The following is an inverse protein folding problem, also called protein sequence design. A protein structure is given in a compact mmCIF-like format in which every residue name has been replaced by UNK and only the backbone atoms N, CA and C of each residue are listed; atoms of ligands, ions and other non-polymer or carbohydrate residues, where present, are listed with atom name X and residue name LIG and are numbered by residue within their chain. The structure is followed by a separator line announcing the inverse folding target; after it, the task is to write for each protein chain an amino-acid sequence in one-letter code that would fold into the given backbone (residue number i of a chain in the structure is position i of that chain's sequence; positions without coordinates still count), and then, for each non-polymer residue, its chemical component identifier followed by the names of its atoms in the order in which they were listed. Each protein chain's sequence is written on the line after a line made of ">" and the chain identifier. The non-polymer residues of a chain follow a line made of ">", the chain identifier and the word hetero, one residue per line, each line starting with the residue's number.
data_IF_819374995557
#
_entry.id   IF_819374995557
#
_cell.length_a   1.000
_cell.length_b   1.000
_cell.length_c   1.000
_cell.angle_alpha   90.00
_cell.angle_beta   90.00
_cell.angle_gamma   90.00
#
_symmetry.space_group_name_H-M   'P 1'
#
loop_
_entity.id
_entity.type
_entity.pdbx_description
1 polymer ?
#
# COMPACT_ATOMS: atom_id res chain seq x y z
N UNK A 1 -57.11 -48.84 -6.74
CA UNK A 1 -56.53 -48.89 -5.46
C UNK A 1 -55.84 -47.15 -5.36
N UNK A 2 -55.53 -46.36 -4.62
CA UNK A 2 -55.12 -45.31 -4.13
C UNK A 2 -53.54 -45.59 -3.52
N UNK A 3 -52.92 -45.13 -4.41
CA UNK A 3 -51.29 -45.17 -3.78
C UNK A 3 -50.91 -44.42 -2.28
N UNK A 4 -50.82 -44.88 -1.51
CA UNK A 4 -50.69 -44.24 -0.07
C UNK A 4 -49.84 -43.01 -0.30
N UNK A 5 -49.95 -41.81 0.45
CA UNK A 5 -49.03 -40.92 0.82
C UNK A 5 -47.98 -41.33 1.47
N UNK A 6 -47.04 -41.59 0.98
CA UNK A 6 -45.94 -42.00 2.31
C UNK A 6 -45.59 -40.89 3.59
N UNK A 7 -45.57 -41.23 4.74
CA UNK A 7 -45.45 -40.11 5.71
C UNK A 7 -44.29 -39.63 5.94
N UNK A 8 -43.77 -38.68 5.66
CA UNK A 8 -42.49 -37.92 5.52
C UNK A 8 -42.02 -37.57 7.03
N UNK A 9 -41.00 -38.92 6.77
CA UNK A 9 -40.14 -39.00 8.23
C UNK A 9 -39.05 -37.74 8.64
N UNK A 10 -39.73 -36.89 10.02
CA UNK A 10 -38.70 -36.03 10.57
C UNK A 10 -37.24 -36.65 10.35
N UNK A 11 -36.38 -35.84 9.76
CA UNK A 11 -34.99 -35.94 9.68
C UNK A 11 -34.66 -35.89 11.36
N UNK A 12 -34.20 -36.97 12.19
CA UNK A 12 -33.23 -37.09 12.99
C UNK A 12 -32.46 -36.07 13.14
N UNK A 13 -32.46 -35.05 14.07
CA UNK A 13 -31.33 -34.06 14.69
C UNK A 13 -30.37 -34.67 15.23
N UNK A 14 -29.48 -34.25 14.09
CA UNK A 14 -28.03 -35.16 14.81
C UNK A 14 -27.04 -34.57 15.44
N UNK A 15 -27.70 -33.96 17.27
CA UNK A 15 -26.68 -32.84 17.63
C UNK A 15 -24.75 -33.66 17.71
N UNK A 16 -24.24 -32.93 17.35
CA UNK A 16 -22.76 -32.90 17.27
C UNK A 16 -22.28 -32.48 18.88
N UNK A 17 -22.35 -33.51 19.76
CA UNK A 17 -21.37 -33.34 21.43
C UNK A 17 -20.40 -32.36 21.11
N UNK A 18 -19.49 -32.50 20.33
CA UNK A 18 -18.00 -32.19 20.59
C UNK A 18 -17.80 -30.59 20.01
N UNK A 19 -18.95 -30.14 19.51
CA UNK A 19 -19.56 -28.77 18.82
C UNK A 19 -19.86 -27.72 19.84
N UNK A 20 -19.09 -27.14 20.59
CA UNK A 20 -19.75 -26.27 21.38
C UNK A 20 -20.48 -24.61 20.48
N UNK A 21 -21.33 -24.51 20.02
CA UNK A 21 -22.09 -23.74 19.17
C UNK A 21 -22.13 -22.25 19.87
N UNK A 22 -22.20 -22.18 21.47
CA UNK A 22 -21.89 -20.88 21.79
C UNK A 22 -20.37 -20.16 21.75
N UNK A 23 -19.37 -20.88 21.85
CA UNK A 23 -18.42 -20.53 21.84
C UNK A 23 -18.51 -20.55 20.22
N UNK A 24 -18.43 -21.25 19.19
CA UNK A 24 -18.57 -20.68 17.65
C UNK A 24 -19.28 -19.45 16.93
N UNK A 25 -20.50 -19.50 17.45
CA UNK A 25 -21.32 -18.25 17.57
C UNK A 25 -20.76 -16.93 17.95
N UNK A 26 -20.00 -16.83 19.06
CA UNK A 26 -19.09 -15.95 19.86
C UNK A 26 -17.95 -15.79 18.89
N UNK A 27 -17.42 -17.11 18.18
CA UNK A 27 -16.27 -16.74 17.55
C UNK A 27 -16.39 -15.84 16.04
N UNK A 28 -17.65 -16.45 15.38
CA UNK A 28 -18.46 -16.27 14.26
C UNK A 28 -19.01 -14.33 14.44
N UNK A 29 -18.94 -14.31 15.55
CA UNK A 29 -19.18 -12.54 15.90
C UNK A 29 -18.46 -11.61 16.24
N UNK A 30 -17.49 -12.07 16.47
CA UNK A 30 -15.90 -11.42 17.03
C UNK A 30 -15.55 -10.58 16.00
N UNK A 31 -15.36 -9.72 15.98
CA UNK A 31 -14.70 -8.08 15.14
C UNK A 31 -13.18 -8.99 15.00
N UNK A 32 -12.85 -9.17 13.69
CA UNK A 32 -11.34 -9.21 13.74
C UNK A 32 -10.82 -7.66 13.91
N UNK A 33 -9.20 -7.50 13.63
CA UNK A 33 -8.58 -6.55 14.11
C UNK A 33 -8.67 -6.36 11.97
N UNK A 34 -9.19 -4.69 12.57
CA UNK A 34 -9.59 -4.27 10.76
C UNK A 34 -8.78 -2.84 11.19
N UNK A 35 -8.05 -2.13 10.03
CA UNK A 35 -7.11 -1.25 10.13
C UNK A 35 -8.00 0.14 9.28
N UNK A 36 -8.82 -0.22 8.58
CA UNK A 36 -9.78 0.72 7.89
C UNK A 36 -10.58 1.30 8.68
N UNK A 37 -10.45 2.79 8.96
CA UNK A 37 -11.63 3.22 10.02
C UNK A 37 -12.79 3.33 9.25
N UNK A 38 -13.10 3.52 7.71
CA UNK A 38 -14.66 3.12 7.32
C UNK A 38 -15.57 1.98 7.56
N UNK A 39 -15.12 0.66 7.26
CA UNK A 39 -15.21 -0.60 7.57
C UNK A 39 -15.33 -1.04 8.75
N UNK A 40 -14.48 0.07 10.40
CA UNK A 40 -14.92 -0.24 11.25
C UNK A 40 -15.84 0.19 11.96
N UNK A 41 -16.12 1.40 11.54
CA UNK A 41 -16.95 2.51 12.05
C UNK A 41 -18.77 1.67 11.51
N UNK A 42 -18.80 1.38 10.76
CA UNK A 42 -20.15 0.33 9.79
C UNK A 42 -20.33 -0.70 10.58
N UNK A 43 -19.14 -1.52 11.47
CA UNK A 43 -19.12 -2.78 11.76
C UNK A 43 -20.31 -3.04 12.61
N UNK A 44 -21.25 -3.87 12.53
CA UNK A 44 -22.37 -4.41 13.45
C UNK A 44 -21.84 -6.10 14.50
N UNK A 45 -21.74 -5.40 15.46
CA UNK A 45 -20.99 -6.38 16.63
C UNK A 45 -22.14 -7.66 16.95
N UNK A 46 -23.64 -7.43 16.64
CA UNK A 46 -24.82 -8.03 16.22
C UNK A 46 -24.70 -9.60 15.33
N UNK A 47 -24.12 -8.86 14.50
CA UNK A 47 -23.88 -10.22 13.06
C UNK A 47 -22.60 -11.11 12.85
N UNK A 48 -22.65 -11.65 12.10
CA UNK A 48 -21.63 -12.46 11.65
C UNK A 48 -20.44 -11.82 10.94
N UNK A 49 -19.57 -11.98 10.73
CA UNK A 49 -18.05 -11.18 9.77
C UNK A 49 -18.95 -11.24 8.62
N UNK A 50 -19.29 -12.16 8.06
CA UNK A 50 -19.80 -12.44 6.61
C UNK A 50 -20.82 -11.47 6.69
N UNK A 51 -22.13 -11.63 7.22
CA UNK A 51 -23.04 -10.52 6.92
C UNK A 51 -22.74 -9.25 6.90
N UNK A 52 -21.89 -8.73 7.65
CA UNK A 52 -21.32 -7.34 8.10
C UNK A 52 -20.71 -7.16 6.51
N UNK A 53 -19.69 -7.91 5.78
CA UNK A 53 -18.85 -7.72 4.87
C UNK A 53 -20.53 -7.40 3.45
N UNK A 54 -21.25 -8.23 3.30
CA UNK A 54 -22.35 -8.84 2.41
C UNK A 54 -23.24 -7.24 2.40
N UNK A 55 -23.57 -6.93 3.88
CA UNK A 55 -24.03 -5.79 3.97
C UNK A 55 -23.29 -4.85 3.44
N UNK A 56 -22.31 -4.19 3.91
CA UNK A 56 -21.23 -3.52 2.93
C UNK A 56 -21.08 -3.54 1.63
N UNK A 57 -21.22 -4.36 0.99
CA UNK A 57 -20.78 -5.31 -0.51
C UNK A 57 -19.62 -5.57 -0.82
N UNK A 58 -18.83 -6.28 0.50
CA UNK A 58 -17.35 -6.39 0.42
C UNK A 58 -17.61 -8.26 0.33
N UNK A 59 -16.05 -9.09 0.10
CA UNK A 59 -16.79 -10.28 -0.23
C UNK A 59 -15.56 -10.60 1.79
N UNK A 60 -16.51 -12.14 1.98
CA UNK A 60 -15.85 -12.38 3.27
C UNK A 60 -14.60 -13.40 2.73
N UNK A 61 -14.62 -13.97 1.83
CA UNK A 61 -13.64 -14.92 1.21
C UNK A 61 -13.43 -14.94 -0.02
N UNK A 62 -11.81 -14.27 -0.62
CA UNK A 62 -12.15 -14.03 -2.19
C UNK A 62 -11.52 -15.27 -2.69
N UNK A 63 -11.99 -16.55 -2.22
CA UNK A 63 -11.09 -17.81 -2.62
C UNK A 63 -12.56 -18.17 -3.58
N UNK A 64 -13.75 -17.63 -2.69
CA UNK A 64 -14.70 -18.63 -2.99
C UNK A 64 -15.18 -17.32 -4.02
N UNK A 65 -15.21 -16.05 -3.77
CA UNK A 65 -16.20 -15.25 -4.76
C UNK A 65 -15.29 -15.19 -6.11
N UNK A 66 -13.89 -15.23 -5.77
CA UNK A 66 -13.36 -15.20 -7.58
C UNK A 66 -12.46 -16.54 -7.38
N UNK A 67 -12.98 -17.67 -7.94
CA UNK A 67 -12.20 -19.07 -7.78
C UNK A 67 -11.01 -18.85 -8.57
N UNK A 68 -10.40 -19.33 -8.37
CA UNK A 68 -8.58 -19.54 -9.65
C UNK A 68 -9.37 -20.30 -9.98
N UNK A 69 -9.01 -20.50 -11.79
CA UNK A 69 -9.22 -21.41 -12.35
C UNK A 69 -8.15 -22.78 -12.46
N UNK A 70 -8.25 -23.85 -12.32
CA UNK A 70 -7.31 -24.26 -12.16
C UNK A 70 -6.92 -24.97 -13.67
N UNK A 71 -5.99 -25.75 -13.94
CA UNK A 71 -5.16 -25.94 -15.32
C UNK A 71 -6.05 -26.40 -15.98
N UNK A 72 -7.04 -27.73 -15.47
CA UNK A 72 -8.07 -28.39 -16.35
C UNK A 72 -9.38 -27.39 -16.66
N UNK A 73 -9.64 -26.76 -15.84
CA UNK A 73 -10.80 -25.76 -16.20
C UNK A 73 -10.11 -24.80 -17.18
N UNK A 74 -9.23 -24.39 -17.04
CA UNK A 74 -8.17 -23.50 -18.41
C UNK A 74 -8.10 -24.52 -19.54
N UNK A 75 -7.82 -25.62 -19.48
CA UNK A 75 -7.67 -27.06 -20.94
C UNK A 75 -8.92 -26.61 -21.28
N UNK A 76 -10.08 -26.64 -20.77
CA UNK A 76 -11.39 -26.85 -21.27
C UNK A 76 -11.39 -28.56 -21.34
N UNK A 77 -10.89 -29.34 -20.07
CA UNK A 77 -11.66 -30.22 -19.70
C UNK A 77 -12.78 -30.54 -18.37
N UNK A 78 -13.72 -29.17 -18.54
CA UNK A 78 -15.08 -29.39 -17.75
C UNK A 78 -16.04 -29.86 -18.92
N UNK A 79 -16.58 -31.52 -18.60
CA UNK A 79 -17.54 -31.92 -19.22
C UNK A 79 -18.63 -31.08 -19.40
N UNK A 80 -19.00 -31.09 -20.59
CA UNK A 80 -20.60 -30.44 -21.30
C UNK A 80 -21.90 -30.25 -20.48
N UNK A 81 -21.73 -31.08 -18.68
CA UNK A 81 -22.66 -30.87 -18.00
C UNK A 81 -22.94 -29.84 -16.93
N UNK A 82 -21.54 -28.66 -17.42
CA UNK A 82 -21.83 -27.86 -16.42
C UNK A 82 -22.06 -26.57 -17.10
N UNK A 83 -22.69 -26.16 -18.78
CA UNK A 83 -22.88 -24.99 -19.30
C UNK A 83 -24.63 -25.17 -19.00
N UNK A 84 -25.58 -25.98 -18.06
CA UNK A 84 -26.69 -25.57 -17.26
C UNK A 84 -26.63 -24.97 -16.12
N UNK A 85 -25.62 -24.26 -15.55
CA UNK A 85 -26.03 -23.62 -14.75
C UNK A 85 -26.06 -22.09 -14.68
N UNK A 86 -27.17 -22.45 -14.91
CA UNK A 86 -28.11 -20.93 -14.78
C UNK A 86 -27.56 -19.89 -14.15
N UNK A 87 -27.29 -19.41 -13.94
CA UNK A 87 -26.79 -18.13 -13.20
C UNK A 87 -27.84 -17.66 -12.78
N UNK A 88 -28.46 -18.19 -11.36
CA UNK A 88 -29.85 -17.79 -10.72
C UNK A 88 -29.36 -16.17 -10.68
N UNK A 89 -29.91 -15.72 -11.38
CA UNK A 89 -30.18 -13.69 -11.40
C UNK A 89 -30.95 -13.79 -9.69
N UNK A 90 -30.86 -14.29 -8.61
CA UNK A 90 -31.06 -14.37 -7.31
C UNK A 90 -31.39 -12.72 -7.71
N UNK A 91 -32.67 -12.14 -7.33
CA UNK A 91 -32.38 -10.52 -7.31
C UNK A 91 -31.85 -10.21 -6.02
N UNK A 92 -30.56 -9.90 -6.19
CA UNK A 92 -29.64 -9.47 -5.09
C UNK A 92 -30.30 -8.51 -4.26
N UNK A 93 -30.73 -8.87 -3.22
CA UNK A 93 -31.42 -7.51 -2.14
C UNK A 93 -30.26 -7.09 -1.89
N UNK A 94 -30.87 -5.07 -1.95
CA UNK A 94 -30.53 -4.03 -1.83
C UNK A 94 -29.25 -3.77 -0.75
N UNK A 95 -27.98 -3.87 -1.11
CA UNK A 95 -27.25 -3.87 0.09
C UNK A 95 -27.37 -2.76 0.83
N UNK A 96 -27.32 -2.80 2.35
CA UNK A 96 -27.97 -1.42 3.38
C UNK A 96 -26.60 -0.56 3.30
N UNK A 97 -25.58 -1.15 3.35
CA UNK A 97 -24.32 -0.34 3.39
C UNK A 97 -23.62 0.03 2.34
N UNK A 98 -23.53 0.74 0.93
CA UNK A 98 -23.27 0.46 -0.19
C UNK A 98 -22.12 1.68 -0.47
N UNK A 99 -22.97 2.87 0.32
CA UNK A 99 -21.70 3.96 0.48
C UNK A 99 -20.12 3.71 1.17
N UNK A 100 -20.13 2.45 1.81
CA UNK A 100 -19.05 1.79 2.09
C UNK A 100 -17.78 1.64 1.31
N UNK A 101 -18.25 1.35 0.27
CA UNK A 101 -17.92 0.45 -0.93
C UNK A 101 -17.36 1.89 -1.71
N UNK A 102 -18.54 3.30 -2.10
CA UNK A 102 -17.93 4.24 -2.75
C UNK A 102 -16.78 5.07 -2.28
N UNK A 103 -17.00 5.38 -0.66
CA UNK A 103 -15.91 5.75 0.13
C UNK A 103 -14.23 5.24 -0.15
N UNK A 104 -14.54 3.84 -0.16
CA UNK A 104 -13.21 2.96 -0.08
C UNK A 104 -12.88 3.37 -1.80
N UNK A 105 -13.61 3.20 -2.99
CA UNK A 105 -13.01 3.52 -4.06
C UNK A 105 -12.52 4.82 -4.20
N UNK A 106 -13.13 6.02 -3.38
CA UNK A 106 -12.36 7.05 -3.48
C UNK A 106 -11.04 7.43 -2.98
N UNK A 107 -11.41 7.27 -1.25
CA UNK A 107 -9.72 6.53 -0.79
C UNK A 107 -8.94 5.70 -2.29
N UNK A 108 -9.04 5.29 -2.63
CA UNK A 108 -8.13 4.18 -2.96
C UNK A 108 -7.65 4.86 -4.69
N UNK A 109 -9.08 5.67 -5.23
CA UNK A 109 -8.65 6.64 -6.22
C UNK A 109 -7.61 8.14 -5.99
N UNK A 110 -7.68 8.07 -4.65
CA UNK A 110 -6.41 9.25 -4.18
C UNK A 110 -5.25 8.73 -4.11
N UNK A 111 -4.38 9.45 -4.92
CA UNK A 111 -2.63 8.96 -5.26
C UNK A 111 -2.29 9.47 -4.09
N UNK A 112 -1.77 8.33 -3.49
CA UNK A 112 -0.35 8.88 -2.31
C UNK A 112 0.55 9.37 -2.62
N UNK A 113 0.61 10.10 -1.51
CA UNK A 113 2.15 11.15 -1.68
C UNK A 113 2.82 10.80 -1.15
N UNK A 114 3.91 9.69 -2.02
CA UNK A 114 5.03 9.26 -0.98
C UNK A 114 5.56 10.46 -1.09
N UNK A 115 6.74 10.45 0.48
CA UNK A 115 7.79 11.40 0.28
C UNK A 115 8.28 11.76 -0.33
N UNK A 116 8.82 12.56 -1.42
CA UNK A 116 10.25 12.66 -1.99
C UNK A 116 11.60 12.82 -1.49
N UNK A 117 12.32 11.71 -0.81
CA UNK A 117 13.42 12.34 -0.12
C UNK A 117 14.47 10.92 -0.41
N UNK A 118 15.42 11.29 -0.58
CA UNK A 118 16.58 10.56 -0.26
C UNK A 118 17.47 10.17 0.33
N UNK A 119 17.83 9.05 0.76
CA UNK A 119 19.04 8.42 1.62
C UNK A 119 20.36 9.62 2.09
N UNK A 120 20.37 9.95 3.34
CA UNK A 120 21.40 10.37 3.98
C UNK A 120 22.69 10.39 3.55
N UNK A 121 23.37 8.99 3.01
CA UNK A 121 24.19 9.32 2.28
C UNK A 121 24.54 9.68 0.94
N UNK A 122 23.29 8.66 0.22
CA UNK A 122 23.40 9.59 -1.25
C UNK A 122 23.33 11.10 -1.19
N UNK A 123 23.23 12.15 -0.40
CA UNK A 123 22.97 13.23 -0.17
C UNK A 123 24.28 13.86 0.01
N UNK A 124 24.67 13.17 1.14
CA UNK A 124 26.11 13.48 1.61
C UNK A 124 27.28 13.64 0.50
N UNK A 125 26.69 12.64 -0.13
CA UNK A 125 27.66 12.53 -1.68
C UNK A 125 27.29 13.03 -2.64
N UNK A 126 26.06 13.45 -3.07
CA UNK A 126 25.74 14.78 -4.08
C UNK A 126 26.18 15.70 -3.75
N UNK A 127 26.07 16.11 -2.75
CA UNK A 127 26.54 17.66 -1.82
C UNK A 127 27.92 18.14 -1.95
N UNK A 128 28.34 16.68 -1.64
CA UNK A 128 30.55 16.99 -1.54
C UNK A 128 30.66 16.89 -3.20
N UNK A 129 30.06 16.21 -3.95
CA UNK A 129 30.59 15.66 -5.58
C UNK A 129 30.02 17.52 -5.96
N UNK A 130 29.20 18.03 -6.11
CA UNK A 130 28.34 19.59 -6.16
C UNK A 130 29.83 20.60 -5.70
N UNK A 131 30.25 20.44 -4.30
CA UNK A 131 30.91 21.58 -3.93
C UNK A 131 32.42 21.13 -4.26
N UNK A 132 33.03 19.88 -4.91
CA UNK A 132 34.32 20.14 -5.66
C UNK A 132 34.43 20.11 -6.96
N UNK A 133 33.28 19.51 -7.34
CA UNK A 133 33.42 19.26 -8.73
C UNK A 133 32.59 20.22 -9.49
N UNK A 134 31.52 20.77 -9.00
CA UNK A 134 30.41 21.44 -9.79
C UNK A 134 29.40 20.95 -10.91
N UNK A 135 29.67 20.71 -11.96
CA UNK A 135 28.95 20.87 -13.07
C UNK A 135 29.69 19.40 -13.91
N UNK A 136 30.64 19.37 -13.76
CA UNK A 136 31.76 18.57 -14.29
C UNK A 136 31.58 17.28 -14.09
N UNK A 137 30.66 16.60 -14.63
CA UNK A 137 30.39 15.04 -13.97
C UNK A 137 30.84 14.03 -14.41
N UNK A 138 32.57 14.22 -15.55
CA UNK A 138 33.22 13.14 -15.96
C UNK A 138 34.38 12.75 -14.71
N UNK A 139 34.80 14.15 -14.51
CA UNK A 139 35.78 13.98 -13.23
C UNK A 139 34.87 13.56 -11.71
N UNK A 140 33.39 13.73 -11.32
CA UNK A 140 32.68 13.31 -10.44
C UNK A 140 33.20 11.54 -10.52
N UNK A 141 32.86 11.05 -11.70
CA UNK A 141 32.87 9.69 -11.90
C UNK A 141 34.57 8.97 -11.68
N UNK A 142 35.44 9.95 -11.92
CA UNK A 142 37.04 9.37 -11.62
C UNK A 142 37.51 9.68 -9.74
N UNK A 143 36.44 10.49 -9.47
CA UNK A 143 36.84 10.36 -7.94
C UNK A 143 36.87 9.55 -7.07
N UNK A 144 37.82 9.38 -6.11
CA UNK A 144 38.08 7.68 -5.47
C UNK A 144 36.28 7.27 -4.56
N UNK A 145 35.84 8.57 -3.82
CA UNK A 145 34.23 8.46 -3.22
C UNK A 145 33.41 8.07 -4.00
N UNK A 146 33.61 7.99 -5.36
CA UNK A 146 32.37 7.23 -6.10
C UNK A 146 32.94 5.52 -6.29
N UNK A 147 32.44 5.13 -4.91
CA UNK A 147 33.11 3.59 -4.36
C UNK A 147 31.98 2.41 -5.24
N UNK A 148 31.13 3.12 -5.94
CA UNK A 148 29.98 2.32 -6.69
C UNK A 148 30.36 2.31 -7.98
N UNK A 149 31.22 3.14 -8.58
CA UNK A 149 31.53 3.18 -10.08
C UNK A 149 30.83 3.67 -11.05
N UNK A 150 29.62 4.65 -10.14
CA UNK A 150 28.65 5.46 -11.18
C UNK A 150 29.15 6.30 -12.26
N UNK A 151 28.71 6.04 -13.37
CA UNK A 151 28.67 6.55 -14.75
C UNK A 151 28.58 7.77 -14.44
N UNK A 152 29.05 8.88 -15.47
CA UNK A 152 28.55 10.15 -15.36
C UNK A 152 27.19 10.57 -15.76
N UNK A 153 26.35 9.71 -15.87
CA UNK A 153 25.16 10.03 -16.21
C UNK A 153 24.01 9.67 -15.00
N UNK A 154 24.95 8.54 -14.78
CA UNK A 154 24.05 7.99 -13.15
C UNK A 154 24.53 9.43 -12.36
N UNK A 155 25.34 9.35 -11.91
CA UNK A 155 25.69 11.01 -11.31
C UNK A 155 24.68 12.39 -11.85
N UNK A 156 24.79 12.35 -12.96
CA UNK A 156 23.96 13.36 -12.72
C UNK A 156 22.74 13.43 -12.91
N UNK A 157 22.17 12.24 -12.66
CA UNK A 157 20.77 11.74 -12.34
C UNK A 157 20.55 11.81 -10.88
N UNK A 158 21.69 11.18 -10.04
CA UNK A 158 21.61 11.40 -8.53
C UNK A 158 21.39 12.98 -8.20
N UNK A 159 22.52 13.75 -8.68
CA UNK A 159 22.45 15.33 -8.04
C UNK A 159 20.95 15.48 -8.92
N UNK A 160 20.57 15.92 -9.74
CA UNK A 160 19.20 16.31 -10.56
C UNK A 160 18.32 15.65 -9.90
N UNK A 161 18.39 14.78 -9.35
CA UNK A 161 17.29 14.14 -8.29
C UNK A 161 16.68 14.87 -7.11
N UNK A 162 18.65 14.96 -6.48
CA UNK A 162 18.69 15.77 -5.11
C UNK A 162 18.06 17.51 -5.31
N UNK A 163 18.72 18.06 -6.66
CA UNK A 163 17.87 19.12 -6.97
C UNK A 163 16.30 19.47 -6.84
N UNK A 164 15.62 18.56 -7.45
CA UNK A 164 14.05 18.24 -7.74
C UNK A 164 13.71 17.71 -6.12
N UNK A 165 14.89 17.74 -5.08
CA UNK A 165 14.23 17.73 -3.35
C UNK A 165 14.42 18.62 -2.76
N UNK A 166 13.04 18.95 -2.93
CA UNK A 166 12.68 20.90 -2.11
C UNK A 166 13.41 20.75 -0.88
N UNK A 167 13.25 19.39 0.00
CA UNK A 167 13.20 19.60 1.70
C UNK A 167 14.99 19.63 2.03
N UNK A 168 15.73 18.77 0.80
CA UNK A 168 16.86 18.67 1.31
C UNK A 168 17.59 19.60 0.56
N UNK A 169 17.35 19.69 -0.84
CA UNK A 169 17.89 21.11 -1.55
C UNK A 169 18.04 21.95 -0.90
N UNK A 170 16.91 22.55 0.17
CA UNK A 170 16.95 23.93 0.53
C UNK A 170 17.87 23.80 2.41
N UNK A 171 18.14 22.69 2.34
CA UNK A 171 18.90 22.76 3.83
C UNK A 171 20.40 22.46 3.56
N UNK A 172 20.27 22.33 2.25
CA UNK A 172 21.77 22.57 1.70
C UNK A 172 22.25 23.94 1.22
N UNK A 173 20.78 24.51 0.80
CA UNK A 173 21.62 26.20 0.07
C UNK A 173 21.49 26.58 1.54
N UNK A 174 20.64 26.55 2.48
CA UNK A 174 20.74 27.26 3.60
C UNK A 174 21.93 26.91 4.37
N UNK A 175 22.77 25.92 4.59
CA UNK A 175 23.97 25.30 4.80
C UNK A 175 24.99 26.52 4.15
N UNK A 176 25.48 26.54 2.58
CA UNK A 176 25.69 26.70 1.86
C UNK A 176 26.00 28.08 1.99
N UNK A 177 24.87 28.98 1.98
CA UNK A 177 24.67 30.43 2.15
C UNK A 177 25.47 31.05 3.42
N UNK A 178 24.71 29.70 5.03
CA UNK A 178 25.18 30.46 6.09
C UNK A 178 27.27 30.22 5.74
N UNK A 179 27.52 29.15 5.59
CA UNK A 179 29.95 28.85 5.12
C UNK A 179 30.09 29.92 4.85
N UNK A 180 28.82 30.30 2.92
CA UNK A 180 29.84 31.81 2.58
C UNK A 180 30.06 33.00 3.61
N UNK A 181 28.74 33.01 4.47
CA UNK A 181 28.98 34.48 5.45
C UNK A 181 30.01 34.36 5.90
N UNK A 182 30.28 33.45 6.78
CA UNK A 182 31.59 33.00 7.69
C UNK A 182 32.66 33.18 6.92
N UNK A 183 33.14 32.57 5.83
CA UNK A 183 34.22 32.97 5.19
C UNK A 183 35.05 34.38 4.58
N UNK A 184 33.45 35.04 4.35
CA UNK A 184 33.69 36.31 3.63
C UNK A 184 34.44 37.31 4.96
N UNK A 185 33.88 37.13 6.55
CA UNK A 185 33.96 37.62 7.95
C UNK A 185 35.55 37.40 7.84
N UNK A 186 35.74 36.12 8.03
CA UNK A 186 37.29 36.38 8.11
C UNK A 186 37.78 36.12 7.46
N UNK A 187 37.89 36.20 5.97
CA UNK A 187 38.94 37.10 4.85
C UNK A 187 38.97 38.57 5.37
N UNK A 188 37.61 39.52 5.91
CA UNK A 188 37.75 40.89 5.98
C UNK A 188 38.43 41.26 7.33
N UNK A 189 38.45 40.33 8.49
CA UNK A 189 39.22 40.24 9.66
C UNK A 189 41.08 40.25 9.29
N UNK A 190 41.02 39.35 8.44
CA UNK A 190 42.58 39.08 8.22
C UNK A 190 42.95 40.21 7.54
N UNK A 191 42.32 40.77 6.56
CA UNK A 191 42.99 41.95 5.73
C UNK A 191 43.17 43.34 7.13
N UNK A 192 42.48 43.41 7.79
CA UNK A 192 42.45 44.44 8.87
C UNK A 192 43.82 44.66 9.48
N UNK A 193 44.16 43.77 9.84
CA UNK A 193 45.54 43.09 10.72
C UNK A 193 46.80 43.26 9.94
N UNK A 194 46.60 43.01 8.57
CA UNK A 194 47.79 43.29 8.08
C UNK A 194 47.97 44.71 7.35
N UNK A 195 47.14 45.40 7.87
CA UNK A 195 47.03 46.78 6.70
C UNK A 195 47.81 47.86 8.61
N UNK A 196 47.87 47.07 9.72
CA UNK A 196 48.46 47.91 10.78
C UNK A 196 49.93 46.64 11.27
N UNK A 197 50.70 46.78 9.89
CA UNK A 197 52.15 45.86 10.38
C UNK A 197 53.09 47.17 9.05
#
# INVERSE_FOLDING_TARGET
>A
MPKGVGRKVRSKHNYKYNVNRRKENKKRKKMPNIDCALIKKFWDKGKSSQSNFEDMGLCFDPNKTLPIPNVKDIMGYRSLEAETMEVDKTTKKPRRKEFVVKGLEEEANQAEKRPKSMPEEEVKYCVLMMEKYGEDYEKMARDYRNYYQDTPNQIKKKINKFKNMEKQYKKYLASRNSGKATMEMDTATKTELEIET
#
